data_IF_320068633808
#
_entry.id   IF_320068633808
#
_cell.length_a   1.000
_cell.length_b   1.000
_cell.length_c   1.000
_cell.angle_alpha   90.00
_cell.angle_beta   90.00
_cell.angle_gamma   90.00
#
_symmetry.space_group_name_H-M   'P 1'
#
loop_
_entity.id
_entity.type
_entity.pdbx_description
1 polymer ?
#
# COMPACT_ATOMS: atom_id res chain seq x y z
N UNK A 1 -14.51 1.62 6.41
CA UNK A 1 -14.31 0.84 5.94
C UNK A 1 -15.32 0.18 4.80
N UNK A 2 -15.46 -0.52 3.33
CA UNK A 2 -16.37 -1.17 2.93
C UNK A 2 -16.23 -2.88 2.73
N UNK A 3 -17.85 -3.25 3.01
CA UNK A 3 -17.70 -4.71 3.04
C UNK A 3 -17.90 -4.68 1.78
N UNK A 4 -16.97 -5.90 1.19
CA UNK A 4 -16.88 -6.34 -0.20
C UNK A 4 -18.15 -7.88 -0.51
N UNK A 5 -18.68 -8.32 0.86
CA UNK A 5 -19.93 -9.31 0.60
C UNK A 5 -20.86 -8.77 0.30
N UNK A 6 -21.20 -7.15 0.77
CA UNK A 6 -22.61 -6.49 0.49
C UNK A 6 -22.33 -5.90 -0.64
N UNK A 7 -20.83 -6.15 -1.04
CA UNK A 7 -21.05 -5.06 -2.34
C UNK A 7 -19.93 -5.65 -3.78
N UNK A 8 -20.44 -6.63 -3.93
CA UNK A 8 -19.45 -8.34 -5.01
C UNK A 8 -19.40 -7.04 -6.31
N UNK A 9 -19.98 -6.18 -6.84
CA UNK A 9 -19.54 -5.16 -7.87
C UNK A 9 -18.16 -4.50 -7.95
N UNK A 10 -17.90 -4.29 -6.03
CA UNK A 10 -16.79 -3.67 -5.86
C UNK A 10 -15.56 -4.51 -6.63
N UNK A 11 -15.67 -5.58 -6.27
CA UNK A 11 -14.44 -6.78 -5.86
C UNK A 11 -13.44 -6.14 -6.73
N UNK A 12 -13.53 -6.31 -8.11
CA UNK A 12 -12.21 -5.93 -8.63
C UNK A 12 -12.34 -4.51 -8.81
N UNK A 13 -12.78 -3.58 -8.70
CA UNK A 13 -12.40 -2.61 -8.74
C UNK A 13 -11.47 -2.05 -7.32
N UNK A 14 -11.74 -3.05 -6.14
CA UNK A 14 -11.32 -2.81 -4.68
C UNK A 14 -9.92 -4.08 -4.38
N UNK A 15 -9.87 -5.03 -4.92
CA UNK A 15 -8.98 -5.94 -5.02
C UNK A 15 -7.75 -5.96 -6.16
N UNK A 16 -8.41 -5.53 -7.45
CA UNK A 16 -7.41 -5.46 -8.83
C UNK A 16 -7.01 -4.08 -9.55
N UNK A 17 -8.10 -2.93 -8.73
CA UNK A 17 -7.31 -2.09 -9.45
C UNK A 17 -5.78 -1.47 -9.10
N UNK A 18 -5.20 -0.95 -9.93
CA UNK A 18 -3.94 -0.63 -9.73
C UNK A 18 -3.37 0.66 -10.18
N UNK A 19 -2.44 1.51 -9.79
CA UNK A 19 -1.66 2.65 -10.47
C UNK A 19 -1.80 2.26 -12.03
N UNK A 20 -1.83 3.41 -13.17
CA UNK A 20 -1.97 3.41 -13.86
C UNK A 20 -0.14 3.08 -14.33
N UNK A 21 -0.01 2.16 -15.44
CA UNK A 21 1.42 2.60 -16.18
C UNK A 21 1.45 2.44 -17.51
N UNK A 22 2.25 2.86 -18.41
CA UNK A 22 2.80 2.97 -19.63
C UNK A 22 2.46 1.61 -20.14
N UNK A 23 2.87 0.75 -19.94
CA UNK A 23 3.10 -0.59 -19.87
C UNK A 23 1.82 -1.44 -19.44
N UNK A 24 0.89 -0.76 -18.31
CA UNK A 24 -0.64 -1.12 -18.12
C UNK A 24 -1.51 -0.02 -18.20
N UNK A 25 -2.48 0.16 -19.51
CA UNK A 25 -2.87 1.49 -19.78
C UNK A 25 -4.25 1.14 -18.54
N UNK A 26 -4.85 0.27 -17.72
CA UNK A 26 -6.10 -0.18 -17.01
C UNK A 26 -5.40 0.23 -15.45
N UNK A 27 -6.26 0.59 -15.15
CA UNK A 27 -5.93 1.65 -13.23
C UNK A 27 -6.38 3.28 -12.88
N UNK A 28 -6.40 3.13 -11.78
CA UNK A 28 -6.17 4.58 -11.35
C UNK A 28 -5.10 5.48 -11.69
N UNK A 29 -5.43 6.53 -11.94
CA UNK A 29 -4.52 8.04 -12.19
C UNK A 29 -3.93 8.63 -11.02
N UNK A 30 -3.31 9.60 -11.52
CA UNK A 30 -2.73 10.89 -10.39
C UNK A 30 -4.34 11.40 -10.34
N UNK A 31 -5.31 11.59 -12.19
CA UNK A 31 -6.48 12.33 -11.51
C UNK A 31 -7.26 11.92 -10.64
N UNK A 32 -7.70 10.74 -10.53
CA UNK A 32 -8.66 10.22 -9.72
C UNK A 32 -8.42 9.89 -8.38
N UNK A 33 -6.99 10.27 -7.96
CA UNK A 33 -6.57 10.30 -6.80
C UNK A 33 -6.83 11.84 -6.35
N UNK A 34 -6.83 12.58 -6.78
CA UNK A 34 -7.10 14.02 -6.70
C UNK A 34 -8.62 14.23 -6.97
N UNK A 35 -9.31 13.58 -7.97
CA UNK A 35 -10.66 13.39 -7.76
C UNK A 35 -11.56 12.71 -6.26
N UNK A 36 -10.95 11.49 -5.60
CA UNK A 36 -10.81 11.19 -4.47
C UNK A 36 -11.01 12.03 -3.60
N UNK A 37 -9.64 12.69 -3.55
CA UNK A 37 -9.28 13.52 -2.36
C UNK A 37 -10.75 14.77 -1.92
N UNK A 38 -10.35 15.32 -3.54
CA UNK A 38 -11.80 15.73 -3.41
C UNK A 38 -12.98 15.87 -3.15
N UNK A 39 -13.11 14.79 -2.89
CA UNK A 39 -14.88 13.91 -2.95
C UNK A 39 -14.65 13.54 -0.95
N UNK A 40 -13.74 13.75 -0.57
CA UNK A 40 -13.80 13.61 0.87
C UNK A 40 -13.10 14.64 1.47
N UNK A 41 -12.90 15.50 0.83
CA UNK A 41 -12.54 17.30 1.36
C UNK A 41 -11.25 17.03 2.18
N UNK A 42 -10.39 16.21 1.77
CA UNK A 42 -9.16 15.84 2.34
C UNK A 42 -8.09 16.41 1.43
N UNK A 43 -6.88 16.90 2.14
CA UNK A 43 -5.76 17.73 1.83
C UNK A 43 -4.88 16.47 1.26
N UNK A 44 -3.89 16.84 0.51
CA UNK A 44 -2.86 16.21 -0.75
C UNK A 44 -2.14 15.45 0.67
N UNK A 45 -1.63 16.17 1.74
CA UNK A 45 -0.90 15.63 2.68
C UNK A 45 -1.26 14.37 3.50
N UNK A 46 -2.93 14.47 3.36
CA UNK A 46 -3.54 13.20 3.80
C UNK A 46 -3.29 12.18 2.67
N UNK A 47 -2.49 11.36 3.51
CA UNK A 47 -1.39 9.77 2.43
C UNK A 47 -2.71 8.88 2.58
N UNK A 48 -2.59 8.60 0.74
CA UNK A 48 -3.23 7.26 0.24
C UNK A 48 -2.22 6.29 0.50
N UNK A 49 -2.69 5.29 1.15
CA UNK A 49 -2.09 4.26 1.16
C UNK A 49 -2.71 3.02 0.30
N UNK A 50 -2.19 2.56 -0.17
CA UNK A 50 -2.70 0.83 -0.45
C UNK A 50 -1.51 0.02 -0.71
N UNK A 51 -2.59 -1.49 -0.92
CA UNK A 51 -1.67 -2.83 -0.35
C UNK A 51 -2.20 -3.46 -1.87
N UNK A 52 -1.16 -3.83 -2.27
CA UNK A 52 -1.06 -4.15 -3.90
C UNK A 52 0.06 -4.93 -3.71
N UNK A 53 0.06 -5.92 -5.49
CA UNK A 53 1.43 -6.42 -6.15
C UNK A 53 2.42 -5.30 -6.14
N UNK A 54 4.22 -5.71 -6.22
CA UNK A 54 5.05 -4.63 -5.52
C UNK A 54 5.27 -4.25 -7.11
N UNK A 55 5.61 -2.66 -6.55
CA UNK A 55 6.18 -2.27 -7.84
C UNK A 55 7.52 -2.98 -8.31
N UNK A 56 8.27 -3.01 -7.55
CA UNK A 56 9.66 -4.15 -7.53
C UNK A 56 10.03 -5.19 -6.55
N UNK A 57 10.68 -5.93 -7.32
CA UNK A 57 10.65 -7.56 -6.20
C UNK A 57 11.69 -7.03 -4.82
N UNK A 58 12.47 -6.13 -4.95
CA UNK A 58 13.36 -5.86 -3.61
C UNK A 58 13.06 -5.04 -3.06
N UNK A 59 12.18 -4.62 -2.55
CA UNK A 59 11.51 -3.57 -1.42
C UNK A 59 9.75 -4.16 -1.26
N UNK A 60 9.55 -3.29 0.06
CA UNK A 60 8.18 -3.44 0.57
C UNK A 60 7.60 -2.23 0.86
N UNK A 61 8.18 -1.24 0.67
CA UNK A 61 7.57 0.11 0.75
C UNK A 61 8.24 1.03 -0.74
N UNK A 62 7.26 1.86 -1.54
CA UNK A 62 7.39 2.60 -2.20
C UNK A 62 6.57 4.19 -1.96
N UNK A 63 7.32 5.07 -1.86
CA UNK A 63 6.74 6.46 -1.01
C UNK A 63 6.11 7.27 -3.06
N UNK A 64 5.28 8.09 -2.39
CA UNK A 64 4.97 9.06 -4.10
C UNK A 64 4.84 7.85 -5.19
N UNK A 65 4.29 7.31 -4.94
CA UNK A 65 4.16 6.25 -6.50
C UNK A 65 3.36 6.87 -7.35
N UNK A 66 3.76 6.94 -8.72
CA UNK A 66 3.36 7.80 -10.19
C UNK A 66 3.03 9.25 -9.56
N UNK A 67 4.06 9.62 -9.23
CA UNK A 67 4.27 11.13 -9.03
C UNK A 67 3.58 11.96 -8.40
N UNK A 68 2.61 11.11 -7.86
CA UNK A 68 1.84 11.29 -6.69
C UNK A 68 1.97 11.52 -5.65
N UNK A 69 2.40 12.84 -4.38
CA UNK A 69 2.75 13.13 -2.93
C UNK A 69 1.89 12.58 -2.13
N UNK A 70 2.44 11.84 -1.32
CA UNK A 70 1.65 11.19 -0.21
C UNK A 70 0.87 9.83 -0.57
N UNK A 71 1.14 9.82 -1.91
CA UNK A 71 1.33 8.31 -2.24
C UNK A 71 1.78 7.12 -1.86
N UNK A 72 1.57 6.13 -1.13
CA UNK A 72 2.03 4.70 -0.50
C UNK A 72 1.80 3.65 -0.90
N UNK A 73 2.48 2.67 -1.28
CA UNK A 73 2.39 1.34 -1.80
C UNK A 73 2.68 0.54 -0.59
N UNK A 74 2.28 -0.29 0.18
CA UNK A 74 3.37 -1.34 0.63
C UNK A 74 2.71 -2.80 0.41
N UNK A 75 3.86 -2.99 0.53
CA UNK A 75 3.89 -5.10 -0.08
C UNK A 75 4.43 -5.63 0.73
N UNK A 76 3.62 -6.60 1.65
CA UNK A 76 4.12 -7.59 2.64
C UNK A 76 4.65 -8.88 2.07
N UNK A 77 5.28 -9.01 0.90
CA UNK A 77 5.55 -10.34 0.26
C UNK A 77 7.42 -10.21 0.25
N UNK A 78 8.23 -9.25 0.31
CA UNK A 78 9.79 -8.89 0.47
C UNK A 78 9.95 -9.09 1.71
N UNK A 79 10.81 -10.70 1.76
CA UNK A 79 11.78 -11.83 3.11
C UNK A 79 12.46 -11.25 4.12
N UNK A 80 13.46 -9.70 3.42
CA UNK A 80 14.44 -9.20 3.83
C UNK A 80 13.92 -7.96 5.26
N UNK A 81 12.79 -7.15 4.46
CA UNK A 81 11.95 -5.96 4.77
C UNK A 81 10.76 -6.43 4.80
N UNK A 82 10.14 -5.49 6.51
CA UNK A 82 8.79 -5.37 6.23
C UNK A 82 8.62 -3.89 6.67
N UNK A 83 7.69 -3.61 5.59
CA UNK A 83 7.01 -2.14 5.57
C UNK A 83 5.85 -1.91 6.23
N UNK A 84 5.77 -0.82 7.19
CA UNK A 84 4.83 -0.68 8.20
C UNK A 84 4.43 0.86 7.46
N UNK A 85 3.11 1.44 8.12
CA UNK A 85 2.37 2.57 8.38
C UNK A 85 2.22 2.55 9.17
N UNK A 86 2.82 3.94 10.28
CA UNK A 86 2.54 3.94 11.68
C UNK A 86 1.80 5.09 11.42
N UNK A 87 0.88 5.88 12.69
CA UNK A 87 0.70 6.69 12.98
C UNK A 87 1.25 7.42 14.26
N UNK A 88 1.88 8.78 13.96
CA UNK A 88 2.33 9.71 15.41
C UNK A 88 1.88 10.77 15.24
N UNK A 89 0.69 10.77 16.28
CA UNK A 89 0.00 12.15 16.70
C UNK A 89 -0.85 12.17 15.15
N UNK A 90 -1.08 12.93 14.56
CA UNK A 90 -2.27 13.12 13.64
C UNK A 90 -1.23 13.00 11.80
N UNK A 91 -0.22 12.74 12.08
CA UNK A 91 1.03 12.73 11.18
C UNK A 91 0.69 11.01 10.71
N UNK A 92 0.44 10.19 9.51
CA UNK A 92 1.31 9.06 9.06
C UNK A 92 2.56 8.70 8.34
N UNK A 93 3.38 8.10 9.06
CA UNK A 93 5.00 7.79 8.46
C UNK A 93 5.53 6.43 8.17
N UNK A 94 5.85 6.48 6.96
CA UNK A 94 6.51 5.15 6.40
C UNK A 94 7.64 4.65 7.37
N UNK A 95 7.68 2.97 7.49
CA UNK A 95 8.70 2.76 8.44
C UNK A 95 9.44 1.76 7.52
N UNK A 96 10.34 0.65 7.81
CA UNK A 96 10.59 -0.20 7.20
C UNK A 96 11.61 -0.82 8.27
N UNK A 97 11.58 -2.14 9.16
CA UNK A 97 12.08 -3.02 9.75
C UNK A 97 12.85 -4.12 8.78
N UNK A 98 13.98 -4.88 9.57
CA UNK A 98 14.42 -6.01 8.93
C UNK A 98 13.64 -7.77 9.22
N UNK A 99 13.13 -8.12 8.71
CA UNK A 99 12.95 -9.42 8.99
C UNK A 99 13.82 -10.17 9.94
N UNK A 100 13.16 -10.34 11.21
CA UNK A 100 14.05 -11.37 11.86
C UNK A 100 13.76 -12.71 11.61
N UNK A 101 15.05 -13.83 11.70
CA UNK A 101 14.71 -15.34 10.96
C UNK A 101 14.06 -15.91 12.15
N UNK A 102 12.39 -15.00 12.34
CA UNK A 102 12.02 -16.03 13.64
C UNK A 102 11.84 -17.38 13.07
N UNK A 103 11.65 -18.21 12.02
CA UNK A 103 11.49 -19.43 11.98
C UNK A 103 12.27 -20.39 12.68
N UNK A 104 13.99 -19.48 12.41
CA UNK A 104 14.95 -20.45 12.97
C UNK A 104 14.78 -20.31 14.21
N UNK A 105 14.38 -19.05 14.69
CA UNK A 105 14.54 -18.91 16.37
C UNK A 105 13.32 -19.95 16.99
N UNK A 106 12.11 -20.37 16.53
CA UNK A 106 10.57 -21.15 16.52
C UNK A 106 10.82 -22.44 16.35
N UNK A 107 12.10 -23.24 15.70
CA UNK A 107 12.30 -24.24 15.57
C UNK A 107 13.38 -24.55 16.73
N UNK A 108 14.37 -23.66 17.27
CA UNK A 108 15.35 -24.10 18.32
C UNK A 108 14.48 -23.79 19.38
N UNK A 109 13.01 -23.59 19.76
CA UNK A 109 12.39 -23.37 20.90
C UNK A 109 11.47 -25.15 21.27
N UNK A 110 11.91 -26.03 19.60
CA UNK A 110 10.63 -27.29 20.08
C UNK A 110 11.81 -27.94 20.19
N UNK A 111 13.37 -27.88 20.64
CA UNK A 111 14.13 -28.83 20.89
C UNK A 111 14.42 -28.64 21.88
#
# INVERSE_FOLDING_TARGET
MVNIKSNPGLIKELCQNRLQKPNRPGGYTKGDIKRFRKLFNLSVEVPVIVGHTPITLDNTLWNNVGDIENHYVVYGGYDQWIGVMIRLGDKMFPLTYPVEPLLDYINSLAE
#
